data_IF_019043857152
#
_entry.id   IF_019043857152
#
_cell.length_a   1.000
_cell.length_b   1.000
_cell.length_c   1.000
_cell.angle_alpha   90.00
_cell.angle_beta   90.00
_cell.angle_gamma   90.00
#
_symmetry.space_group_name_H-M   'P 1'
#
loop_
_entity.id
_entity.type
_entity.pdbx_description
1 polymer ?
#
# COMPACT_ATOMS: atom_id res chain seq x y z
N UNK A 1 -3.21 -1.45 8.89
CA UNK A 1 -2.60 -0.70 7.80
C UNK A 1 -2.45 -1.74 6.76
N UNK A 2 -1.07 -2.50 6.96
CA UNK A 2 -0.17 -3.24 5.86
C UNK A 2 -1.33 -4.47 5.27
N UNK A 3 -2.39 -4.72 6.25
CA UNK A 3 -3.11 -6.04 5.63
C UNK A 3 -4.34 -5.65 5.09
N UNK A 4 -4.67 -4.64 5.47
CA UNK A 4 -5.88 -4.12 4.70
C UNK A 4 -5.51 -3.39 3.32
N UNK A 5 -4.50 -2.54 3.32
CA UNK A 5 -3.49 -2.60 2.05
C UNK A 5 -3.39 -3.82 1.40
N UNK A 6 -2.57 -4.84 1.59
CA UNK A 6 -2.94 -6.07 0.95
C UNK A 6 -4.03 -6.97 0.56
N UNK A 7 -5.34 -6.42 1.16
CA UNK A 7 -6.15 -6.41 0.75
C UNK A 7 -7.25 -6.35 0.10
N UNK A 8 -6.75 -4.85 -0.42
CA UNK A 8 -7.29 -4.09 -1.77
C UNK A 8 -7.46 -4.95 -2.88
N UNK A 9 -8.56 -5.21 -3.48
CA UNK A 9 -8.36 -6.10 -4.67
C UNK A 9 -7.25 -5.11 -6.07
N UNK A 10 -7.10 -3.86 -6.39
CA UNK A 10 -6.30 -3.31 -6.86
C UNK A 10 -4.97 -3.50 -6.68
N UNK A 11 -4.47 -4.27 -5.59
CA UNK A 11 -3.37 -4.39 -5.39
C UNK A 11 -2.81 -5.77 -5.60
N UNK A 12 -1.62 -5.99 -6.27
CA UNK A 12 -1.01 -7.32 -6.41
C UNK A 12 -0.28 -7.58 -5.22
N UNK A 13 0.56 -6.67 -4.59
CA UNK A 13 1.51 -7.24 -3.64
C UNK A 13 1.97 -5.70 -2.71
N UNK A 14 2.06 -5.80 -1.98
CA UNK A 14 3.18 -4.60 -1.13
C UNK A 14 4.17 -5.06 -1.44
N UNK A 15 5.09 -4.34 -1.60
CA UNK A 15 6.63 -3.99 -1.34
C UNK A 15 7.27 -2.89 -0.89
N UNK A 16 8.94 -3.31 -0.33
CA UNK A 16 9.35 -2.54 0.33
C UNK A 16 9.68 -0.87 0.00
N UNK A 17 9.46 -1.19 -1.38
CA UNK A 17 9.83 0.54 -2.17
C UNK A 17 11.69 0.37 -3.32
N UNK A 18 11.82 0.95 -3.12
CA UNK A 18 13.05 1.05 -3.64
C UNK A 18 14.47 1.96 -2.59
N UNK A 19 13.80 2.01 -1.34
CA UNK A 19 14.62 2.38 -0.46
C UNK A 19 14.22 2.14 0.91
N UNK A 20 13.59 0.46 0.80
CA UNK A 20 13.24 -0.33 1.96
C UNK A 20 11.77 0.03 2.99
N UNK A 21 11.26 0.71 2.53
CA UNK A 21 10.30 1.18 3.39
C UNK A 21 9.03 -0.06 4.00
N UNK A 22 9.44 -0.07 5.11
CA UNK A 22 8.86 -1.13 6.51
C UNK A 22 8.43 -0.61 7.73
N UNK A 23 7.42 -0.76 7.74
CA UNK A 23 7.03 -0.64 9.09
C UNK A 23 6.96 -1.87 10.29
N UNK A 24 7.33 -1.23 10.93
CA UNK A 24 7.63 -2.21 12.67
C UNK A 24 6.82 -1.96 13.11
N UNK A 25 6.01 -3.34 13.39
CA UNK A 25 5.21 -3.62 14.65
C UNK A 25 5.78 -4.15 15.34
N UNK A 26 5.02 -4.55 16.73
CA UNK A 26 5.98 -4.84 17.61
C UNK A 26 6.39 -6.44 17.66
N UNK A 27 7.92 -6.76 17.23
CA UNK A 27 8.36 -7.77 17.01
C UNK A 27 7.97 -8.35 15.60
N UNK A 28 7.39 -7.58 14.52
CA UNK A 28 7.42 -7.82 13.07
C UNK A 28 7.67 -6.92 11.89
N UNK A 29 8.00 -6.91 10.92
CA UNK A 29 8.49 -5.88 10.25
C UNK A 29 7.29 -6.31 9.20
N UNK A 30 6.73 -5.23 8.82
CA UNK A 30 6.06 -5.56 7.62
C UNK A 30 6.54 -4.45 6.29
N UNK A 31 6.52 -5.71 5.18
CA UNK A 31 6.76 -4.55 4.38
C UNK A 31 6.14 -3.50 3.53
N UNK A 32 6.32 -2.06 3.46
CA UNK A 32 5.48 -1.63 2.11
C UNK A 32 4.58 -0.67 3.10
N UNK A 33 4.89 -0.41 4.43
CA UNK A 33 4.14 1.00 4.60
C UNK A 33 5.14 1.65 5.85
N UNK A 34 4.97 2.60 5.51
CA UNK A 34 5.52 3.44 6.66
C UNK A 34 5.24 4.42 7.86
N UNK A 35 5.05 4.84 8.47
CA UNK A 35 4.00 5.56 9.87
C UNK A 35 5.60 6.45 10.08
N UNK A 36 4.84 8.30 10.12
CA UNK A 36 5.57 9.10 10.38
C UNK A 36 4.85 10.14 11.17
N UNK A 37 4.42 10.00 12.49
CA UNK A 37 3.70 10.72 12.99
C UNK A 37 2.11 10.30 12.81
N UNK A 38 1.61 11.18 12.29
CA UNK A 38 0.00 11.16 11.30
C UNK A 38 0.04 10.44 10.05
N UNK A 39 0.79 10.20 9.58
CA UNK A 39 1.15 9.92 8.14
C UNK A 39 1.85 8.43 8.12
N UNK A 40 0.78 8.02 7.29
CA UNK A 40 0.91 6.31 6.90
C UNK A 40 1.31 6.07 4.92
N UNK A 41 2.55 6.05 5.16
CA UNK A 41 2.81 6.00 3.46
C UNK A 41 2.91 4.72 3.32
N UNK A 42 1.85 4.18 1.83
CA UNK A 42 1.93 2.88 1.48
C UNK A 42 2.15 2.57 0.65
N UNK A 43 3.20 1.56 0.15
CA UNK A 43 3.98 1.43 -1.59
C UNK A 43 3.52 -0.12 -1.73
N UNK A 44 2.97 -0.04 -2.87
CA UNK A 44 1.95 -1.08 -3.50
C UNK A 44 2.62 -1.20 -4.69
N UNK A 45 2.32 -2.28 -5.62
CA UNK A 45 2.18 -2.83 -6.61
C UNK A 45 0.83 -2.94 -7.35
N UNK A 46 0.07 -2.39 -7.84
CA UNK A 46 -0.96 -2.14 -8.11
C UNK A 46 -1.21 -3.56 -9.48
N UNK A 47 -2.58 -3.63 -10.04
CA UNK A 47 -3.00 -4.59 -10.90
C UNK A 47 -3.62 -3.57 -12.53
N UNK A 48 -2.50 -4.46 -13.52
CA UNK A 48 -2.80 -3.45 -14.53
C UNK A 48 -4.39 -3.84 -14.90
N UNK A 49 -4.22 -2.79 -15.92
CA UNK A 49 -6.26 -2.38 -16.43
C UNK A 49 -6.78 -1.18 -15.76
N UNK A 50 -6.52 -0.97 -14.61
CA UNK A 50 -7.33 -0.05 -14.01
C UNK A 50 -6.55 1.04 -13.75
N UNK A 51 -7.23 2.70 -13.61
CA UNK A 51 -6.44 3.67 -13.29
C UNK A 51 -5.77 3.99 -12.05
N UNK A 52 -4.17 4.32 -11.90
CA UNK A 52 -3.26 4.61 -11.05
C UNK A 52 -4.17 5.49 -10.04
N UNK A 53 -5.11 6.24 -10.05
CA UNK A 53 -6.02 6.82 -8.96
C UNK A 53 -7.02 5.92 -8.32
N UNK A 54 -7.49 4.80 -9.36
CA UNK A 54 -8.36 4.24 -8.62
C UNK A 54 -7.84 3.21 -7.70
N UNK A 55 -6.80 2.58 -7.40
CA UNK A 55 -5.56 1.91 -7.05
C UNK A 55 -5.43 2.49 -5.89
N UNK A 56 -5.24 4.35 -5.77
CA UNK A 56 -4.46 4.70 -4.67
C UNK A 56 -5.58 5.22 -3.78
N UNK A 57 -7.39 5.56 -4.42
CA UNK A 57 -8.34 5.56 -3.75
C UNK A 57 -8.75 4.74 -2.75
N UNK A 58 -9.13 3.05 -3.49
CA UNK A 58 -9.11 1.76 -2.38
C UNK A 58 -8.45 1.91 -1.63
N UNK A 59 -6.63 1.81 -1.64
CA UNK A 59 -5.73 1.63 -0.30
C UNK A 59 -6.05 2.59 0.64
N UNK A 60 -6.43 4.17 0.51
CA UNK A 60 -6.89 5.24 1.09
C UNK A 60 -8.06 4.73 1.61
N UNK A 61 -8.67 4.22 1.32
CA UNK A 61 -10.18 3.93 2.20
C UNK A 61 -9.93 2.93 2.93
N UNK A 62 -9.33 1.51 2.60
CA UNK A 62 -9.06 0.68 3.51
C UNK A 62 -7.85 1.02 4.45
N UNK A 63 -6.98 1.64 4.79
CA UNK A 63 -6.03 2.68 5.44
C UNK A 63 -7.05 3.10 6.35
N UNK A 64 -7.76 4.08 5.67
CA UNK A 64 -8.08 4.94 6.82
C UNK A 64 -9.04 3.95 7.72
N UNK A 65 -9.79 3.35 7.17
CA UNK A 65 -10.78 2.77 7.85
C UNK A 65 -10.24 1.66 9.15
N UNK A 66 -8.48 1.26 8.66
CA UNK A 66 -8.14 0.54 9.75
C UNK A 66 -7.06 1.87 10.63
N UNK A 67 -6.60 3.03 10.49
CA UNK A 67 -6.36 4.08 10.76
C UNK A 67 -6.96 5.50 11.03
N UNK A 68 -7.77 5.54 12.03
CA UNK A 68 -8.56 6.87 11.67
C UNK A 68 -8.38 7.97 11.90
N UNK A 69 -8.18 9.05 11.18
CA UNK A 69 -7.15 10.38 11.27
C UNK A 69 -6.16 10.14 10.92
N UNK A 70 -5.25 9.09 10.19
CA UNK A 70 -4.25 9.29 9.69
C UNK A 70 -4.28 10.05 8.33
N UNK A 71 -3.25 10.76 7.91
CA UNK A 71 -2.63 11.26 6.62
C UNK A 71 -2.26 10.05 5.38
N UNK A 72 -3.11 9.43 4.38
CA UNK A 72 -2.45 8.01 3.48
C UNK A 72 -1.93 8.62 2.54
N UNK A 73 -0.16 8.43 1.97
CA UNK A 73 0.22 8.91 1.57
C UNK A 73 -0.07 7.49 0.49
N UNK A 74 -0.06 7.32 -1.03
CA UNK A 74 0.02 5.99 -1.84
C UNK A 74 1.24 6.03 -2.51
N UNK A 75 1.94 5.36 -2.84
CA UNK A 75 2.68 5.62 -3.85
C UNK A 75 2.75 3.94 -4.08
N UNK A 76 2.53 4.06 -5.90
CA UNK A 76 2.21 2.97 -6.71
C UNK A 76 3.51 2.66 -7.24
N UNK A 77 3.78 1.77 -7.09
CA UNK A 77 5.60 1.74 -7.80
C UNK A 77 5.88 1.14 -8.95
N UNK A 78 4.73 0.15 -9.31
CA UNK A 78 4.65 -0.90 -10.14
C UNK A 78 3.35 -1.47 -10.85
N UNK A 79 3.05 -1.53 -12.13
CA UNK A 79 1.67 -2.34 -12.17
C UNK A 79 2.08 -3.84 -12.45
N UNK A 80 1.40 -5.06 -11.75
CA UNK A 80 1.25 -6.15 -11.81
C UNK A 80 0.17 -6.78 -13.22
N UNK A 81 1.06 -6.86 -14.62
CA UNK A 81 0.40 -6.90 -15.68
C UNK A 81 -0.31 -8.84 -15.40
N UNK A 82 0.45 -9.65 -14.36
CA UNK A 82 -0.09 -11.23 -14.19
C UNK A 82 0.26 -11.79 -15.54
N UNK A 83 1.28 -12.08 -15.69
CA UNK A 83 1.51 -13.52 -16.88
C UNK A 83 0.83 -13.00 -17.69
N UNK A 84 1.19 -11.72 -18.44
CA UNK A 84 0.63 -11.61 -19.80
C UNK A 84 1.54 -12.59 -20.39
N UNK A 85 0.70 -13.32 -21.83
CA UNK A 85 1.62 -14.01 -22.57
C UNK A 85 2.18 -13.09 -22.98
#
# INVERSE_FOLDING_TARGET
>A
MAAAAAGCRLVSRLTTGRFGASAYLPGRRVPGVEVSGRTVRVHVVGRYGHPVADIGSEVREAVAAAAPGAVVDVVVEDLDTGDLP
#
